data_IF_940794848018
#
_entry.id   IF_940794848018
#
_cell.length_a   1.000
_cell.length_b   1.000
_cell.length_c   1.000
_cell.angle_alpha   90.00
_cell.angle_beta   90.00
_cell.angle_gamma   90.00
#
_symmetry.space_group_name_H-M   'P 1'
#
loop_
_entity.id
_entity.type
_entity.pdbx_description
1 polymer ?
#
# COMPACT_ATOMS: atom_id res chain seq x y z
N UNK A 1 16.71 45.58 -59.77
CA UNK A 1 17.31 44.85 -60.39
C UNK A 1 18.19 43.85 -59.59
N UNK A 2 18.12 43.16 -58.41
CA UNK A 2 18.73 41.91 -58.77
C UNK A 2 18.27 40.83 -57.44
N UNK A 3 17.80 39.98 -57.90
CA UNK A 3 17.73 38.50 -56.97
C UNK A 3 18.62 38.10 -55.88
N UNK A 4 18.46 38.41 -54.76
CA UNK A 4 19.37 37.29 -53.98
C UNK A 4 18.76 35.93 -53.48
N UNK A 5 19.01 34.74 -54.26
CA UNK A 5 19.02 33.59 -54.43
C UNK A 5 18.98 33.01 -52.39
N UNK A 6 17.40 32.66 -52.14
CA UNK A 6 17.27 32.23 -51.01
C UNK A 6 17.58 30.38 -51.74
N UNK A 7 19.10 29.96 -51.39
CA UNK A 7 18.93 28.70 -51.30
C UNK A 7 18.23 28.01 -50.34
N UNK A 8 17.43 27.46 -50.39
CA UNK A 8 16.46 26.42 -49.14
C UNK A 8 17.79 25.75 -49.23
N UNK A 9 18.04 24.92 -48.60
CA UNK A 9 18.95 23.81 -48.17
C UNK A 9 17.35 22.86 -47.51
N UNK A 10 16.95 22.42 -48.47
CA UNK A 10 15.59 21.40 -48.55
C UNK A 10 16.44 20.02 -48.16
N UNK A 11 17.10 19.69 -46.97
CA UNK A 11 17.48 18.37 -46.81
C UNK A 11 16.55 17.70 -46.39
N UNK A 12 16.84 16.84 -47.57
CA UNK A 12 15.61 15.58 -47.38
C UNK A 12 15.46 14.82 -46.37
N UNK A 13 14.60 14.21 -45.40
CA UNK A 13 15.18 13.09 -44.51
C UNK A 13 14.95 11.90 -45.09
N UNK A 14 16.62 11.97 -44.74
CA UNK A 14 17.26 10.26 -44.98
C UNK A 14 16.62 9.46 -44.06
N UNK A 15 16.04 8.59 -45.00
CA UNK A 15 15.20 7.12 -45.02
C UNK A 15 16.56 6.35 -43.89
N UNK A 16 15.76 6.99 -42.24
CA UNK A 16 16.29 6.05 -41.40
C UNK A 16 16.07 4.50 -41.79
N UNK A 17 17.21 3.75 -41.78
CA UNK A 17 17.34 2.38 -42.19
C UNK A 17 16.88 1.91 -40.70
N UNK A 18 16.25 1.39 -40.51
CA UNK A 18 15.93 0.72 -39.00
C UNK A 18 17.32 0.00 -38.73
N UNK A 19 18.23 -0.01 -38.01
CA UNK A 19 19.55 -1.06 -37.15
C UNK A 19 19.11 -1.77 -36.83
N UNK A 20 17.73 -2.32 -36.34
CA UNK A 20 17.22 -3.69 -35.56
C UNK A 20 17.52 -3.45 -34.26
N UNK A 21 18.33 -2.15 -34.10
CA UNK A 21 18.38 -1.71 -32.36
C UNK A 21 16.82 -1.53 -31.75
N UNK A 22 17.04 -1.29 -30.38
CA UNK A 22 15.73 -0.54 -29.61
C UNK A 22 15.99 0.90 -29.95
N UNK A 23 14.59 1.42 -30.44
CA UNK A 23 14.12 2.89 -30.48
C UNK A 23 14.00 3.83 -29.10
N UNK A 24 14.94 4.29 -28.49
CA UNK A 24 15.15 4.56 -27.01
C UNK A 24 14.47 6.38 -27.10
N UNK A 25 13.39 6.76 -26.13
CA UNK A 25 13.09 7.93 -26.05
C UNK A 25 13.66 8.80 -24.73
N UNK A 26 13.65 10.18 -24.34
CA UNK A 26 14.46 10.89 -23.87
C UNK A 26 14.14 10.12 -22.42
N UNK A 27 12.88 9.71 -22.04
CA UNK A 27 12.96 9.16 -20.36
C UNK A 27 14.04 7.95 -20.75
N UNK A 28 13.80 6.84 -21.42
CA UNK A 28 14.56 5.95 -21.44
C UNK A 28 16.45 6.48 -21.36
N UNK A 29 17.27 7.39 -21.58
CA UNK A 29 18.15 7.92 -21.45
C UNK A 29 18.25 8.43 -20.47
N UNK A 30 17.34 8.85 -20.02
CA UNK A 30 17.56 9.47 -18.48
C UNK A 30 17.68 8.55 -17.47
N UNK A 31 16.96 7.34 -17.98
CA UNK A 31 16.90 6.44 -16.72
C UNK A 31 18.12 5.43 -16.80
N UNK A 32 18.30 5.42 -18.50
CA UNK A 32 19.95 5.11 -18.69
C UNK A 32 21.46 5.69 -17.82
N UNK A 33 21.45 7.05 -17.83
CA UNK A 33 22.26 7.87 -17.77
C UNK A 33 22.16 7.53 -15.74
N UNK A 34 20.96 7.54 -15.45
CA UNK A 34 21.17 7.69 -13.76
C UNK A 34 21.11 5.88 -13.15
N UNK A 35 21.02 4.92 -13.97
CA UNK A 35 21.58 3.53 -13.88
C UNK A 35 23.39 3.74 -14.15
N UNK A 36 23.72 4.11 -15.28
CA UNK A 36 25.33 4.46 -15.24
C UNK A 36 25.88 4.88 -14.67
N UNK A 37 25.50 6.00 -13.62
CA UNK A 37 25.80 6.75 -12.28
C UNK A 37 25.66 5.43 -11.07
N UNK A 38 25.33 4.92 -11.40
CA UNK A 38 24.85 3.57 -10.15
C UNK A 38 26.49 3.04 -9.98
N UNK A 39 26.96 3.27 -8.57
CA UNK A 39 28.37 2.92 -8.39
C UNK A 39 27.94 1.43 -7.56
N UNK A 40 26.68 1.02 -6.70
CA UNK A 40 26.24 0.39 -6.37
C UNK A 40 26.52 0.64 -4.71
N UNK A 41 26.01 -0.41 -3.83
CA UNK A 41 25.30 0.38 -1.92
C UNK A 41 26.22 -0.07 -1.18
N UNK A 42 26.87 0.24 -0.16
CA UNK A 42 27.85 0.13 0.71
C UNK A 42 27.66 -1.19 1.05
N UNK A 43 28.23 -1.97 1.06
CA UNK A 43 28.59 -3.59 1.88
C UNK A 43 27.74 -4.16 3.02
N UNK A 44 26.74 -4.38 2.88
CA UNK A 44 25.71 -4.84 4.32
C UNK A 44 24.37 -4.08 3.67
N UNK A 45 24.12 -2.88 3.23
CA UNK A 45 22.93 -2.53 2.78
C UNK A 45 22.51 -3.11 1.51
N UNK A 46 23.18 -3.40 0.38
CA UNK A 46 22.54 -4.43 -0.11
C UNK A 46 22.32 -5.64 -0.29
N UNK A 47 20.63 -5.10 -0.15
CA UNK A 47 19.61 -5.79 0.50
C UNK A 47 18.29 -5.98 -0.69
N UNK A 48 18.60 -7.13 -1.52
CA UNK A 48 17.51 -7.02 -2.93
C UNK A 48 16.08 -6.63 -2.35
N UNK A 49 15.61 -7.37 -1.64
CA UNK A 49 14.40 -7.70 -1.01
C UNK A 49 13.55 -6.03 -0.36
N UNK A 50 14.52 -5.35 0.18
CA UNK A 50 14.70 -3.63 0.65
C UNK A 50 13.68 -2.95 -0.22
N UNK A 51 14.68 -3.20 -1.73
CA UNK A 51 14.15 -2.34 -2.92
C UNK A 51 13.07 -3.13 -3.39
N UNK A 52 12.98 -3.98 -3.50
CA UNK A 52 11.69 -4.76 -3.67
C UNK A 52 10.53 -4.70 -3.06
N UNK A 53 10.68 -4.09 -1.94
CA UNK A 53 9.71 -4.10 -0.71
C UNK A 53 9.48 -2.37 -1.16
N UNK A 54 10.29 -1.32 -1.64
CA UNK A 54 9.91 -0.24 -1.02
C UNK A 54 9.31 -0.02 -2.97
N UNK A 55 9.34 -0.65 -4.08
CA UNK A 55 8.69 -0.65 -5.10
C UNK A 55 7.39 -1.10 -4.82
N UNK A 56 7.03 -2.11 -4.24
CA UNK A 56 6.18 -2.74 -3.90
C UNK A 56 4.89 -1.97 -3.36
N UNK A 57 5.41 -1.25 -2.30
CA UNK A 57 4.35 -0.04 -1.88
C UNK A 57 4.12 1.22 -2.73
N UNK A 58 5.15 1.64 -3.52
CA UNK A 58 5.09 2.43 -4.88
C UNK A 58 4.21 1.93 -5.67
N UNK A 59 4.16 1.15 -6.24
CA UNK A 59 3.60 0.82 -7.44
C UNK A 59 2.17 0.56 -7.68
N UNK A 60 1.44 0.32 -7.71
CA UNK A 60 -0.01 1.27 -7.33
C UNK A 60 -0.10 2.73 -7.82
N UNK A 61 0.95 3.89 -7.24
CA UNK A 61 0.84 5.06 -8.04
C UNK A 61 1.54 5.32 -8.92
N UNK A 62 2.29 4.86 -9.40
CA UNK A 62 3.15 4.66 -10.58
C UNK A 62 2.51 4.19 -11.87
N UNK A 63 1.59 4.29 -12.29
CA UNK A 63 0.32 3.94 -13.17
C UNK A 63 0.98 2.68 -14.37
N UNK A 64 1.42 1.77 -13.65
CA UNK A 64 2.32 1.15 -14.24
C UNK A 64 1.68 0.12 -15.13
N UNK A 65 1.81 -0.92 -15.92
CA UNK A 65 0.87 -2.12 -16.66
C UNK A 65 0.81 -2.93 -15.55
N UNK A 66 -0.18 -4.05 -15.82
CA UNK A 66 -0.64 -5.31 -15.25
C UNK A 66 0.88 -6.19 -15.05
N UNK A 67 1.18 -6.98 -14.42
CA UNK A 67 2.08 -7.61 -14.47
C UNK A 67 3.29 -7.08 -14.11
N UNK A 68 3.76 -5.71 -13.64
CA UNK A 68 4.36 -4.84 -12.72
C UNK A 68 5.36 -5.49 -12.26
N UNK A 69 4.70 -5.81 -10.94
CA UNK A 69 5.46 -6.54 -9.97
C UNK A 69 5.65 -7.70 -9.86
N UNK A 70 5.03 -8.09 -10.12
CA UNK A 70 5.26 -10.10 -10.67
C UNK A 70 6.09 -10.21 -11.47
N UNK A 71 6.80 -9.35 -12.60
CA UNK A 71 8.25 -9.56 -13.55
C UNK A 71 9.72 -8.79 -12.48
N UNK A 72 9.15 -7.95 -11.97
CA UNK A 72 9.99 -6.87 -10.90
C UNK A 72 10.45 -7.83 -10.00
N UNK A 73 10.00 -8.54 -9.05
CA UNK A 73 9.80 -9.31 -8.01
C UNK A 73 10.73 -10.77 -8.84
N UNK A 74 10.17 -11.22 -9.77
CA UNK A 74 10.91 -12.11 -10.71
C UNK A 74 12.53 -12.11 -10.76
N UNK A 75 12.21 -10.79 -11.37
CA UNK A 75 13.67 -10.47 -11.99
C UNK A 75 15.04 -9.95 -10.53
N UNK A 76 14.47 -9.50 -9.48
CA UNK A 76 15.06 -9.20 -8.64
C UNK A 76 15.62 -10.78 -7.42
N UNK A 77 14.76 -11.68 -8.03
CA UNK A 77 15.22 -13.06 -7.23
C UNK A 77 16.04 -13.84 -8.09
N UNK A 78 16.66 -13.03 -9.51
CA UNK A 78 17.45 -14.02 -10.17
C UNK A 78 19.05 -13.28 -9.89
N UNK A 79 19.25 -11.48 -8.90
CA UNK A 79 19.92 -11.44 -8.39
C UNK A 79 20.64 -11.79 -7.25
N UNK A 80 21.47 -11.44 -6.89
CA UNK A 80 22.14 -11.94 -5.18
C UNK A 80 22.72 -10.33 -4.86
N UNK A 81 23.07 -10.52 -3.77
CA UNK A 81 23.09 -9.24 -2.84
C UNK A 81 24.43 -8.69 -3.41
N UNK A 82 25.65 -9.34 -3.56
CA UNK A 82 27.04 -9.03 -4.05
C UNK A 82 26.09 -8.07 -5.18
N UNK A 83 25.42 -8.75 -5.87
CA UNK A 83 25.20 -7.55 -7.41
C UNK A 83 24.61 -6.09 -7.20
N UNK A 84 24.40 -5.92 -5.72
CA UNK A 84 24.07 -4.50 -5.69
C UNK A 84 25.06 -3.93 -4.87
N UNK A 85 26.04 -4.13 -4.31
CA UNK A 85 27.23 -4.08 -3.73
C UNK A 85 27.73 -3.01 -4.86
N UNK A 86 28.95 -1.88 -4.20
CA UNK A 86 29.56 -1.56 -4.46
C UNK A 86 30.65 -1.63 -5.62
N UNK A 87 31.02 -1.27 -6.79
CA UNK A 87 31.61 -1.90 -7.63
C UNK A 87 31.13 -3.13 -8.72
N UNK A 88 29.52 -3.13 -8.55
CA UNK A 88 28.56 -4.03 -8.97
C UNK A 88 27.30 -3.53 -9.85
N UNK A 89 26.75 -4.55 -10.69
CA UNK A 89 25.55 -3.81 -11.05
C UNK A 89 24.77 -4.80 -11.19
N UNK A 90 23.00 -4.76 -10.33
CA UNK A 90 22.05 -6.21 -10.47
C UNK A 90 21.31 -5.85 -11.79
N UNK A 91 22.31 -6.53 -12.31
CA UNK A 91 21.80 -7.46 -13.53
C UNK A 91 21.00 -8.44 -13.64
N UNK A 92 19.97 -9.21 -14.29
CA UNK A 92 19.32 -9.95 -14.65
C UNK A 92 19.22 -10.52 -15.79
N UNK A 93 19.59 -12.33 -16.62
CA UNK A 93 19.17 -12.26 -17.59
C UNK A 93 18.46 -13.17 -18.11
N UNK A 94 17.30 -13.47 -17.93
CA UNK A 94 16.67 -14.71 -18.26
C UNK A 94 16.21 -14.65 -19.22
N UNK A 95 15.96 -15.98 -19.58
CA UNK A 95 15.98 -15.83 -21.45
C UNK A 95 14.05 -15.66 -21.78
N UNK A 96 14.17 -14.92 -22.78
CA UNK A 96 12.94 -14.38 -23.37
C UNK A 96 11.69 -15.48 -23.09
N UNK A 97 12.01 -16.59 -23.70
CA UNK A 97 10.87 -18.07 -23.51
C UNK A 97 10.70 -18.10 -21.48
N UNK A 98 11.86 -18.21 -20.91
CA UNK A 98 11.34 -18.51 -20.18
C UNK A 98 10.77 -17.27 -19.23
N UNK A 99 11.33 -16.08 -19.78
CA UNK A 99 10.33 -14.62 -19.02
C UNK A 99 8.98 -14.77 -19.31
N UNK A 100 8.37 -15.13 -20.76
CA UNK A 100 6.86 -15.13 -21.34
C UNK A 100 6.49 -16.65 -20.50
N UNK A 101 6.51 -17.65 -20.27
CA UNK A 101 6.51 -18.81 -19.68
C UNK A 101 5.88 -18.30 -18.06
N UNK A 102 7.09 -17.44 -17.58
CA UNK A 102 6.79 -17.43 -16.29
C UNK A 102 5.81 -16.32 -15.66
N UNK A 103 5.20 -14.96 -17.15
CA UNK A 103 4.11 -14.54 -17.15
C UNK A 103 3.10 -14.74 -17.32
N UNK A 104 2.97 -16.17 -18.22
CA UNK A 104 1.85 -16.49 -18.80
C UNK A 104 1.58 -15.86 -19.69
N UNK A 105 2.63 -15.08 -20.86
CA UNK A 105 1.82 -13.94 -21.68
C UNK A 105 2.61 -14.26 -23.01
N UNK A 106 1.92 -13.28 -24.27
CA UNK A 106 2.30 -14.04 -25.31
C UNK A 106 3.88 -12.99 -25.54
N UNK A 107 4.81 -13.30 -26.81
CA UNK A 107 5.93 -12.51 -26.95
C UNK A 107 5.89 -11.26 -26.70
N UNK A 108 4.36 -10.76 -27.70
CA UNK A 108 4.56 -9.44 -28.22
C UNK A 108 4.15 -8.57 -26.67
N UNK A 109 2.94 -9.32 -25.69
CA UNK A 109 2.21 -8.93 -24.54
C UNK A 109 4.15 -8.74 -23.63
N UNK A 110 4.95 -9.26 -23.63
CA UNK A 110 6.23 -9.32 -22.75
C UNK A 110 7.33 -8.37 -23.31
N UNK A 111 6.60 -7.98 -24.35
CA UNK A 111 7.71 -6.62 -25.35
C UNK A 111 7.36 -5.71 -24.98
N UNK A 112 5.96 -5.51 -25.31
CA UNK A 112 5.01 -4.22 -24.44
C UNK A 112 5.50 -4.01 -23.12
N UNK A 113 5.17 -5.05 -22.18
CA UNK A 113 5.13 -5.24 -21.00
C UNK A 113 6.99 -4.13 -20.67
N UNK A 114 7.71 -4.96 -20.78
CA UNK A 114 9.09 -4.16 -20.74
C UNK A 114 9.65 -3.39 -21.13
N UNK A 115 8.68 -2.83 -22.62
CA UNK A 115 8.98 -1.25 -22.89
C UNK A 115 8.61 -0.08 -22.03
N UNK A 116 7.19 -0.60 -21.48
CA UNK A 116 6.49 0.10 -20.17
C UNK A 116 7.49 0.20 -19.31
N UNK A 117 8.13 -0.52 -18.57
CA UNK A 117 8.44 -0.47 -17.54
C UNK A 117 10.31 0.13 -17.60
N UNK A 118 10.80 -0.42 -18.96
CA UNK A 118 12.06 0.93 -19.50
C UNK A 118 11.78 1.89 -19.47
N UNK A 119 10.05 2.38 -19.84
CA UNK A 119 10.04 3.60 -20.40
C UNK A 119 9.13 4.46 -18.75
N UNK A 120 8.84 3.63 -17.88
CA UNK A 120 8.99 4.20 -16.51
C UNK A 120 10.24 4.37 -15.42
N UNK A 121 11.13 4.06 -16.23
CA UNK A 121 12.65 3.99 -15.56
C UNK A 121 12.52 3.18 -14.10
N UNK A 122 11.92 2.01 -14.31
CA UNK A 122 11.80 0.82 -13.52
C UNK A 122 12.95 -0.12 -13.15
N UNK A 123 13.33 -0.78 -14.38
CA UNK A 123 14.87 -1.23 -14.64
C UNK A 123 15.16 -0.41 -16.09
N UNK A 124 16.52 -0.71 -16.52
CA UNK A 124 17.38 -0.47 -17.99
C UNK A 124 17.12 -1.81 -18.69
N UNK A 125 17.05 -2.28 -19.60
CA UNK A 125 17.72 -3.19 -20.91
C UNK A 125 18.64 -2.81 -21.58
N UNK A 126 20.04 -3.63 -21.00
CA UNK A 126 20.98 -3.41 -21.40
C UNK A 126 21.37 -4.83 -22.53
N UNK A 127 21.66 -4.52 -23.93
CA UNK A 127 21.89 -5.44 -25.05
C UNK A 127 23.88 -5.63 -25.23
N UNK A 128 23.67 -7.17 -25.80
CA UNK A 128 24.93 -7.08 -26.39
C UNK A 128 24.98 -7.05 -27.60
N UNK A 129 26.14 -7.19 -28.85
CA UNK A 129 26.21 -6.88 -29.89
C UNK A 129 25.28 -7.45 -31.16
N UNK A 130 24.69 -8.67 -30.39
CA UNK A 130 23.95 -9.37 -31.15
C UNK A 130 22.05 -9.71 -30.71
N UNK A 131 21.86 -8.37 -29.84
CA UNK A 131 20.78 -8.02 -28.95
C UNK A 131 20.07 -9.20 -27.60
N UNK A 132 21.03 -10.16 -27.83
CA UNK A 132 20.75 -11.34 -26.93
C UNK A 132 21.19 -10.90 -25.66
N UNK A 133 20.22 -11.66 -24.50
CA UNK A 133 20.37 -11.47 -23.08
C UNK A 133 21.60 -12.46 -23.13
N UNK A 134 22.56 -12.14 -22.36
CA UNK A 134 23.97 -13.05 -22.34
C UNK A 134 24.30 -12.66 -20.60
N UNK A 135 24.60 -13.58 -19.92
CA UNK A 135 25.97 -13.39 -18.94
C UNK A 135 26.60 -14.08 -17.89
N UNK A 136 27.71 -13.97 -17.24
CA UNK A 136 28.85 -15.45 -17.17
C UNK A 136 29.36 -14.42 -15.90
N UNK A 137 29.15 -15.25 -14.75
CA UNK A 137 29.56 -15.24 -13.09
C UNK A 137 30.99 -16.15 -12.94
N UNK A 138 31.90 -15.35 -12.10
CA UNK A 138 33.34 -16.30 -12.42
C UNK A 138 32.60 -17.07 -10.74
N UNK A 139 34.16 -17.50 -10.38
CA UNK A 139 33.98 -18.73 -9.54
C UNK A 139 33.51 -18.34 -7.93
N UNK A 140 33.66 -17.33 -7.73
CA UNK A 140 32.87 -16.05 -6.52
C UNK A 140 31.79 -15.73 -6.77
N UNK A 141 30.85 -16.18 -8.05
CA UNK A 141 29.52 -15.44 -8.40
C UNK A 141 29.50 -14.00 -8.66
N UNK A 142 30.28 -13.67 -8.65
CA UNK A 142 30.47 -12.10 -9.32
C UNK A 142 30.01 -11.86 -10.47
N UNK A 143 29.50 -11.24 -11.07
CA UNK A 143 29.61 -10.80 -12.66
C UNK A 143 30.65 -10.52 -13.36
N UNK A 144 30.73 -11.28 -14.20
CA UNK A 144 32.25 -10.86 -14.99
C UNK A 144 31.90 -10.12 -15.91
N UNK A 145 30.56 -10.39 -16.74
CA UNK A 145 29.81 -9.84 -17.96
C UNK A 145 28.24 -10.42 -17.88
N UNK A 146 27.36 -9.31 -18.35
CA UNK A 146 25.81 -9.44 -18.48
C UNK A 146 25.19 -8.53 -18.88
N UNK A 147 24.32 -8.69 -20.36
CA UNK A 147 23.41 -7.97 -20.74
C UNK A 147 22.47 -8.51 -20.68
N UNK A 148 21.40 -7.64 -20.40
CA UNK A 148 19.34 -7.96 -19.48
C UNK A 148 18.65 -7.03 -19.13
N UNK A 149 18.85 -7.25 -17.83
CA UNK A 149 17.75 -6.28 -17.21
C UNK A 149 18.69 -5.61 -15.95
N UNK A 150 19.27 -4.57 -16.11
CA UNK A 150 19.64 -3.65 -15.07
C UNK A 150 18.64 -2.98 -14.26
N UNK A 151 18.23 -3.66 -12.97
CA UNK A 151 18.01 -3.25 -11.83
C UNK A 151 18.07 -2.10 -11.03
N UNK A 152 19.35 -1.46 -11.51
CA UNK A 152 19.62 -0.27 -10.45
C UNK A 152 18.79 0.72 -10.54
N UNK A 153 17.92 1.06 -11.32
CA UNK A 153 17.12 1.90 -10.96
C UNK A 153 16.19 1.67 -9.76
N UNK A 154 16.08 0.46 -9.27
CA UNK A 154 15.37 0.28 -8.30
C UNK A 154 16.16 1.11 -6.86
N UNK A 155 17.42 0.69 -6.78
CA UNK A 155 18.54 1.42 -5.72
C UNK A 155 18.28 2.95 -5.66
N UNK A 156 18.61 2.95 -7.21
CA UNK A 156 19.07 4.57 -7.02
C UNK A 156 17.62 5.64 -6.61
N UNK A 157 16.00 4.88 -7.32
CA UNK A 157 15.06 5.65 -7.20
C UNK A 157 13.98 4.87 -5.53
N UNK A 158 15.14 4.37 -4.75
CA UNK A 158 14.32 3.94 -3.42
C UNK A 158 13.89 4.64 -2.71
N UNK A 159 14.46 6.14 -2.13
CA UNK A 159 13.74 7.42 -1.53
C UNK A 159 12.94 8.17 -2.09
N UNK A 160 12.14 7.96 -3.75
CA UNK A 160 11.41 8.24 -4.46
C UNK A 160 10.22 7.16 -3.90
N UNK A 161 10.35 6.01 -4.33
CA UNK A 161 8.81 5.01 -3.60
C UNK A 161 8.72 5.36 -2.66
N UNK A 162 10.40 5.18 -1.10
CA UNK A 162 9.64 5.42 0.39
C UNK A 162 8.99 6.93 -0.01
N UNK A 163 9.03 7.70 -0.37
CA UNK A 163 8.23 8.94 -0.23
C UNK A 163 6.78 8.51 -0.94
N UNK A 164 6.46 8.37 -1.65
CA UNK A 164 5.11 7.87 -2.93
C UNK A 164 4.62 7.20 -1.90
N UNK A 165 4.80 6.46 -1.53
CA UNK A 165 4.52 5.09 -0.71
C UNK A 165 4.11 5.93 0.80
N UNK A 166 5.01 6.92 1.32
CA UNK A 166 4.58 7.24 2.53
C UNK A 166 3.17 8.46 2.33
N UNK A 167 3.30 8.91 1.39
CA UNK A 167 2.36 9.91 0.91
C UNK A 167 1.38 9.35 0.48
N UNK A 168 1.06 8.68 -0.10
CA UNK A 168 -0.02 7.86 -0.41
C UNK A 168 -0.91 7.40 0.77
N UNK A 169 -0.20 6.60 1.93
CA UNK A 169 -0.30 6.23 3.01
C UNK A 169 -1.13 7.44 4.05
N UNK A 170 -0.51 8.47 4.14
CA UNK A 170 -1.05 9.58 4.67
C UNK A 170 -1.78 9.92 4.15
N UNK A 171 -2.28 10.07 2.66
CA UNK A 171 -3.91 10.22 2.10
C UNK A 171 -4.84 9.28 2.50
N UNK A 172 -4.57 8.13 1.90
CA UNK A 172 -5.86 7.53 2.77
C UNK A 172 -6.08 7.26 3.96
N UNK A 173 -5.27 7.66 5.05
CA UNK A 173 -4.92 7.56 6.44
C UNK A 173 -6.25 9.19 6.61
N UNK A 174 -5.97 10.16 6.23
CA UNK A 174 -6.89 11.54 5.96
C UNK A 174 -8.04 11.19 5.67
N UNK A 175 -7.99 10.81 4.40
CA UNK A 175 -9.82 10.09 3.88
C UNK A 175 -10.41 9.27 4.91
N UNK A 176 -9.51 8.40 5.46
CA UNK A 176 -10.18 7.33 6.58
C UNK A 176 -10.84 8.02 7.79
N UNK A 177 -10.07 9.24 8.09
CA UNK A 177 -10.51 9.75 9.46
C UNK A 177 -11.56 10.91 9.04
N UNK A 178 -11.68 11.65 8.00
CA UNK A 178 -12.53 12.34 7.35
C UNK A 178 -14.12 11.23 7.18
N UNK A 179 -13.80 10.30 6.39
CA UNK A 179 -15.29 9.47 6.76
C UNK A 179 -15.72 8.95 7.69
N UNK A 180 -14.89 9.18 8.89
CA UNK A 180 -15.22 9.04 9.96
C UNK A 180 -15.94 9.80 10.68
N UNK A 181 -15.45 10.98 10.42
CA UNK A 181 -16.17 12.39 11.15
C UNK A 181 -17.41 12.62 10.23
N UNK A 182 -17.30 12.10 8.85
CA UNK A 182 -18.47 12.39 7.98
C UNK A 182 -19.88 11.40 8.79
N UNK A 183 -19.02 10.30 8.89
CA UNK A 183 -20.22 9.01 9.84
C UNK A 183 -20.99 9.67 10.88
N UNK A 184 -19.98 10.10 12.01
CA UNK A 184 -20.26 10.61 12.98
C UNK A 184 -21.33 11.88 13.03
N UNK A 185 -20.59 13.06 12.17
CA UNK A 185 -21.48 13.92 11.97
C UNK A 185 -23.06 13.87 11.45
N UNK A 186 -23.06 12.84 10.79
CA UNK A 186 -24.36 12.12 10.46
C UNK A 186 -25.30 11.61 11.02
N UNK A 187 -24.68 11.14 11.97
CA UNK A 187 -25.20 10.24 13.16
C UNK A 187 -25.97 11.58 14.14
N UNK A 188 -25.21 12.19 14.93
CA UNK A 188 -25.25 13.03 15.42
C UNK A 188 -26.27 13.98 14.95
N UNK A 189 -26.41 14.35 14.08
CA UNK A 189 -27.63 15.26 13.28
C UNK A 189 -29.47 14.05 12.98
N UNK A 190 -28.79 13.10 13.07
CA UNK A 190 -29.87 12.37 12.47
C UNK A 190 -30.82 11.51 14.18
N UNK A 191 -29.82 11.79 15.38
CA UNK A 191 -29.99 11.94 16.66
C UNK A 191 -30.89 12.73 17.07
N UNK A 192 -30.56 13.90 16.62
CA UNK A 192 -31.01 15.82 17.33
C UNK A 192 -32.21 15.41 16.25
N UNK A 193 -32.64 14.72 15.23
CA UNK A 193 -33.76 14.81 14.51
C UNK A 193 -35.32 13.82 15.68
N UNK A 194 -34.21 12.75 15.87
CA UNK A 194 -35.14 11.74 16.21
C UNK A 194 -35.77 11.96 18.36
N UNK A 195 -34.31 12.40 18.87
CA UNK A 195 -34.97 13.59 20.12
C UNK A 195 -36.51 14.61 20.27
N UNK A 196 -36.02 15.67 18.60
CA UNK A 196 -36.80 16.96 18.18
C UNK A 196 -38.29 15.78 17.86
N UNK A 197 -38.59 14.89 17.43
CA UNK A 197 -39.35 14.45 16.76
C UNK A 197 -40.18 13.70 18.59
N UNK A 198 -39.48 13.23 19.13
CA UNK A 198 -39.76 12.59 20.71
C UNK A 198 -40.17 14.01 21.62
N UNK A 199 -39.12 15.17 21.59
CA UNK A 199 -39.97 16.18 22.01
C UNK A 199 -41.25 16.61 21.23
N UNK A 200 -41.59 16.65 20.51
CA UNK A 200 -42.80 17.00 19.76
C UNK A 200 -42.59 18.83 19.09
N UNK A 201 -41.24 18.83 18.91
CA UNK A 201 -40.54 20.00 18.49
C UNK A 201 -40.82 19.92 17.49
N UNK A 202 -41.12 20.92 16.14
CA UNK A 202 -41.30 21.34 14.80
C UNK A 202 -40.35 22.56 14.93
N UNK A 203 -39.35 21.91 13.89
CA UNK A 203 -38.41 23.20 13.59
C UNK A 203 -38.62 24.00 12.12
N UNK A 204 -38.95 24.69 11.85
CA UNK A 204 -38.64 25.06 10.40
C UNK A 204 -37.16 25.38 9.94
N UNK A 205 -37.22 24.62 8.66
CA UNK A 205 -35.59 24.38 7.93
C UNK A 205 -35.42 23.11 7.80
N UNK A 206 -35.73 22.37 9.01
CA UNK A 206 -35.79 20.67 9.86
C UNK A 206 -35.27 20.19 8.33
N UNK A 207 -36.46 19.37 7.39
CA UNK A 207 -36.29 19.01 6.49
C UNK A 207 -35.07 19.47 5.28
N UNK A 208 -34.79 20.94 5.28
CA UNK A 208 -34.13 21.19 4.17
C UNK A 208 -32.83 20.97 5.04
N UNK A 209 -32.46 20.89 6.36
CA UNK A 209 -31.17 20.70 6.96
C UNK A 209 -30.83 18.79 6.29
N UNK A 210 -31.80 17.83 6.39
CA UNK A 210 -31.95 16.67 6.15
C UNK A 210 -31.69 16.31 5.09
N UNK A 211 -32.32 17.19 4.10
CA UNK A 211 -32.44 16.82 2.35
C UNK A 211 -30.49 17.45 2.11
N UNK A 212 -29.72 18.27 2.96
CA UNK A 212 -28.95 18.63 2.65
C UNK A 212 -27.72 17.76 3.08
N UNK A 213 -28.24 17.33 4.02
CA UNK A 213 -27.21 16.46 4.91
C UNK A 213 -27.03 15.06 3.94
N UNK A 214 -28.17 14.81 3.35
CA UNK A 214 -28.03 13.57 2.52
C UNK A 214 -27.61 13.98 0.63
N UNK A 215 -27.42 14.95 0.45
CA UNK A 215 -26.66 15.70 -0.49
C UNK A 215 -25.24 15.29 -0.38
N UNK A 216 -24.63 15.60 1.20
CA UNK A 216 -23.20 15.26 1.47
C UNK A 216 -22.55 14.71 1.50
N UNK A 217 -23.28 13.51 1.84
CA UNK A 217 -23.11 12.09 2.24
C UNK A 217 -23.02 11.42 1.05
N UNK A 218 -23.64 12.22 0.06
CA UNK A 218 -23.93 11.05 -1.19
C UNK A 218 -22.33 12.00 -2.14
N UNK A 219 -21.99 13.54 -1.56
CA UNK A 219 -21.14 13.65 -2.88
C UNK A 219 -19.72 12.77 -1.90
N UNK A 220 -19.89 12.91 -0.42
CA UNK A 220 -18.57 11.61 0.10
C UNK A 220 -18.32 10.85 -0.49
N UNK A 221 -19.09 9.85 -0.69
CA UNK A 221 -19.10 8.60 -1.57
C UNK A 221 -18.30 8.44 -2.95
N UNK A 222 -18.52 9.76 -3.81
CA UNK A 222 -18.04 9.91 -5.10
C UNK A 222 -16.47 10.56 -5.16
N UNK A 223 -16.22 11.38 -3.68
CA UNK A 223 -15.01 11.72 -3.33
C UNK A 223 -13.75 11.32 -3.85
N UNK A 224 -12.89 11.57 -4.85
CA UNK A 224 -11.60 10.93 -4.83
C UNK A 224 -10.65 11.39 -3.93
N UNK A 225 -10.46 13.01 -3.49
CA UNK A 225 -9.64 13.09 -3.05
C UNK A 225 -9.77 13.86 -1.15
N UNK A 226 -8.65 13.63 -0.59
CA UNK A 226 -9.77 14.52 0.95
C UNK A 226 -10.14 15.78 1.30
N UNK A 227 -9.14 16.70 0.03
CA UNK A 227 -9.80 17.73 0.26
C UNK A 227 -11.32 18.02 -0.19
N UNK A 228 -12.02 16.78 -0.83
CA UNK A 228 -13.76 17.12 -1.12
C UNK A 228 -14.12 16.75 0.30
N UNK A 229 -13.55 15.53 0.87
CA UNK A 229 -14.55 14.54 1.86
C UNK A 229 -14.18 15.65 3.24
N UNK A 230 -12.81 16.99 3.32
CA UNK A 230 -12.53 17.78 4.30
C UNK A 230 -13.97 19.30 3.81
N UNK A 231 -14.19 19.10 2.90
CA UNK A 231 -15.05 20.38 2.66
C UNK A 231 -16.66 19.62 3.36
N UNK A 232 -16.93 18.42 2.82
CA UNK A 232 -17.71 17.76 3.14
C UNK A 232 -18.11 17.42 4.88
N UNK A 233 -16.86 17.40 5.55
CA UNK A 233 -16.95 17.28 6.87
C UNK A 233 -17.64 19.05 7.43
N UNK A 234 -16.83 19.61 6.61
CA UNK A 234 -16.61 21.46 7.26
C UNK A 234 -18.37 21.21 7.40
N UNK A 235 -18.76 21.08 5.92
CA UNK A 235 -20.21 21.49 5.64
C UNK A 235 -21.15 20.58 6.82
N UNK A 236 -20.86 19.67 7.35
CA UNK A 236 -21.95 18.37 7.96
C UNK A 236 -21.50 18.76 9.20
N UNK A 237 -20.39 19.18 10.01
CA UNK A 237 -19.75 19.87 11.07
C UNK A 237 -20.83 20.96 11.77
N UNK A 238 -20.75 22.21 10.35
CA UNK A 238 -21.67 23.36 10.82
C UNK A 238 -22.75 22.77 11.18
N UNK A 239 -23.60 22.34 10.31
CA UNK A 239 -24.82 21.84 9.92
C UNK A 239 -25.47 21.26 11.58
N UNK A 240 -24.50 20.43 11.97
CA UNK A 240 -24.78 19.63 13.12
C UNK A 240 -24.74 20.58 14.47
N UNK A 241 -23.38 21.53 14.85
CA UNK A 241 -23.67 22.93 14.87
C UNK A 241 -24.84 23.78 15.23
N UNK A 242 -25.60 24.15 14.13
CA UNK A 242 -26.97 24.07 13.88
C UNK A 242 -27.69 24.03 14.94
N UNK A 243 -28.34 22.57 14.20
CA UNK A 243 -28.84 21.62 14.67
C UNK A 243 -28.74 21.67 16.40
N UNK A 244 -27.65 21.39 17.06
CA UNK A 244 -27.51 21.42 18.24
C UNK A 244 -27.74 22.70 19.26
N UNK A 245 -27.30 23.83 18.53
CA UNK A 245 -27.80 25.09 19.02
C UNK A 245 -29.44 25.53 18.98
N UNK A 246 -30.16 24.95 18.14
CA UNK A 246 -31.21 24.90 17.72
C UNK A 246 -32.01 24.25 19.19
N UNK A 247 -31.63 22.83 19.09
CA UNK A 247 -31.95 21.62 20.35
C UNK A 247 -31.86 22.63 22.04
N UNK A 248 -30.61 23.38 21.90
CA UNK A 248 -29.98 24.19 23.29
C UNK A 248 -31.25 25.25 23.19
N UNK A 249 -31.59 25.99 22.22
CA UNK A 249 -32.49 27.16 22.49
C UNK A 249 -34.25 26.28 22.81
N UNK A 250 -34.28 25.43 22.16
CA UNK A 250 -35.75 24.77 22.54
C UNK A 250 -35.53 24.46 23.98
N UNK A 251 -33.98 24.34 24.75
CA UNK A 251 -34.16 23.43 25.92
C UNK A 251 -34.10 24.15 26.97
N UNK A 252 -34.41 25.81 26.53
CA UNK A 252 -34.09 26.48 28.05
C UNK A 252 -35.16 26.15 28.92
N UNK A 253 -33.96 26.50 30.54
CA UNK A 253 -34.86 25.77 31.43
C UNK A 253 -36.24 26.02 32.01
N UNK A 254 -37.05 24.93 31.42
CA UNK A 254 -37.87 25.42 32.97
C UNK A 254 -37.52 25.38 34.07
N UNK A 255 -38.28 26.59 34.84
CA UNK A 255 -37.37 27.09 35.86
C UNK A 255 -38.21 25.87 37.11
N UNK A 256 -37.48 24.59 37.13
CA UNK A 256 -38.60 23.79 38.25
C UNK A 256 -38.09 23.93 39.75
N UNK A 257 -38.13 25.35 39.97
CA UNK A 257 -37.95 25.59 41.57
C UNK A 257 -39.54 25.31 42.34
N UNK A 258 -39.89 23.77 42.52
CA UNK A 258 -40.65 23.96 43.11
C UNK A 258 -40.53 25.02 44.46
N UNK A 259 -41.08 25.99 45.33
CA UNK A 259 -41.43 25.93 46.10
C UNK A 259 -41.25 24.66 47.44
N UNK A 260 -40.13 24.61 47.99
CA UNK A 260 -40.16 24.05 48.91
C UNK A 260 -40.27 22.72 49.04
N UNK A 261 -39.91 21.94 48.91
CA UNK A 261 -39.81 19.87 50.36
C UNK A 261 -38.03 20.09 50.41
N UNK A 262 -37.54 19.83 51.58
CA UNK A 262 -36.45 19.02 51.80
C UNK A 262 -36.82 17.54 51.83
N UNK A 263 -35.82 17.25 51.16
CA UNK A 263 -35.20 15.80 50.72
C UNK A 263 -34.65 15.21 49.38
N UNK A 264 -33.14 15.41 49.47
CA UNK A 264 -32.70 15.04 48.63
C UNK A 264 -32.58 13.52 48.09
N UNK A 265 -32.50 12.88 46.80
CA UNK A 265 -32.65 11.44 46.62
C UNK A 265 -30.69 11.84 46.22
N UNK A 266 -30.15 10.52 47.03
CA UNK A 266 -28.92 10.45 46.90
C UNK A 266 -28.39 10.23 45.26
N UNK A 267 -27.68 11.24 44.98
CA UNK A 267 -27.14 10.83 43.65
C UNK A 267 -25.92 10.03 43.87
N UNK A 268 -26.52 8.31 43.19
CA UNK A 268 -24.93 7.65 42.51
C UNK A 268 -24.69 8.06 41.61
N UNK A 269 -23.47 8.54 41.50
CA UNK A 269 -22.32 9.16 40.32
C UNK A 269 -22.10 7.08 39.77
N UNK A 270 -22.79 6.78 38.88
CA UNK A 270 -22.04 5.99 37.84
C UNK A 270 -20.97 6.57 37.02
N UNK A 271 -20.39 6.35 37.96
CA UNK A 271 -18.31 6.99 37.15
C UNK A 271 -18.37 5.26 36.64
N UNK A 272 -18.60 5.48 34.89
CA UNK A 272 -17.67 4.60 34.49
C UNK A 272 -16.51 4.40 34.67
N UNK A 273 -15.90 3.49 35.90
CA UNK A 273 -14.82 3.10 36.11
C UNK A 273 -14.05 2.84 34.69
N UNK A 274 -12.86 3.47 34.09
CA UNK A 274 -12.10 3.31 33.06
C UNK A 274 -11.86 1.46 33.57
N UNK A 275 -12.16 0.38 32.53
CA UNK A 275 -12.02 -0.69 33.10
C UNK A 275 -10.70 -1.07 32.23
N UNK A 276 -9.62 -1.30 32.61
CA UNK A 276 -8.06 -1.34 32.11
C UNK A 276 -7.91 -2.63 31.07
N UNK A 277 -8.80 -3.53 31.49
CA UNK A 277 -9.23 -4.81 30.36
C UNK A 277 -9.70 -4.79 29.33
N UNK A 278 -10.69 -3.84 28.80
CA UNK A 278 -10.94 -3.71 27.93
C UNK A 278 -10.62 -2.71 26.44
N UNK A 279 -9.57 -2.09 27.05
CA UNK A 279 -8.98 -1.13 26.04
C UNK A 279 -7.44 -1.42 25.78
N UNK A 280 -6.78 -1.84 24.59
CA UNK A 280 -5.54 -2.27 24.61
C UNK A 280 -4.89 -0.71 24.21
N UNK A 281 -4.24 -0.51 24.86
CA UNK A 281 -3.37 1.09 24.98
C UNK A 281 -1.95 0.35 24.82
N UNK A 282 -1.47 0.67 23.48
CA UNK A 282 0.01 0.26 23.56
C UNK A 282 0.77 1.30 23.94
N UNK A 283 1.62 1.08 24.84
CA UNK A 283 2.27 2.24 25.86
C UNK A 283 3.79 2.08 25.13
N UNK A 284 4.02 3.13 24.43
CA UNK A 284 5.86 3.23 24.03
C UNK A 284 6.29 4.10 25.44
N UNK A 285 6.91 2.73 25.49
CA UNK A 285 8.69 2.43 26.67
C UNK A 285 8.62 3.65 27.44
N UNK A 286 9.09 3.58 28.98
CA UNK A 286 10.62 4.32 28.90
C UNK A 286 11.28 2.37 30.34
N UNK A 287 12.52 2.42 30.02
CA UNK A 287 12.98 1.27 30.67
C UNK A 287 13.51 2.12 32.01
N UNK A 288 13.18 1.40 32.95
CA UNK A 288 13.59 1.58 34.52
C UNK A 288 14.22 0.05 35.13
N UNK A 289 15.44 -0.45 35.38
CA UNK A 289 15.92 -1.63 36.25
C UNK A 289 15.06 -2.10 37.53
N UNK A 290 14.46 -2.85 37.54
CA UNK A 290 14.09 -3.41 39.00
C UNK A 290 14.85 -5.38 39.11
N UNK A 291 15.11 -4.93 39.98
CA UNK A 291 15.47 -6.73 40.28
C UNK A 291 14.77 -7.36 40.00
N UNK A 292 15.26 -8.26 39.43
CA UNK A 292 14.04 -9.97 39.30
C UNK A 292 14.08 -10.78 40.25
N UNK A 293 13.42 -10.93 40.73
CA UNK A 293 13.91 -12.42 42.07
C UNK A 293 13.35 -13.77 41.31
N UNK A 294 14.41 -14.50 42.05
CA UNK A 294 15.35 -15.53 40.84
C UNK A 294 13.92 -16.41 40.47
N UNK A 295 13.76 -16.38 39.33
CA UNK A 295 12.70 -17.38 38.44
C UNK A 295 13.11 -18.54 38.53
N UNK A 296 11.95 -19.80 38.88
CA UNK A 296 11.77 -21.24 39.33
C UNK A 296 12.37 -21.96 37.87
N UNK A 297 13.34 -22.92 37.98
CA UNK A 297 13.58 -23.43 36.62
C UNK A 297 12.38 -23.98 36.03
N UNK A 298 12.30 -24.28 34.28
CA UNK A 298 10.85 -24.23 34.08
C UNK A 298 11.11 -26.06 34.46
N UNK A 299 9.55 -26.30 34.25
CA UNK A 299 9.01 -27.39 34.11
C UNK A 299 9.95 -28.51 32.96
N UNK A 300 9.90 -29.68 33.21
CA UNK A 300 10.64 -30.59 32.25
C UNK A 300 9.47 -30.63 31.10
N UNK A 301 10.22 -31.36 29.58
CA UNK A 301 9.29 -31.29 28.42
C UNK A 301 8.49 -32.16 28.78
N UNK A 302 6.96 -31.88 28.02
CA UNK A 302 5.94 -32.60 28.09
C UNK A 302 6.60 -33.73 27.45
N UNK A 303 6.52 -34.96 27.87
CA UNK A 303 6.39 -36.54 27.56
C UNK A 303 5.77 -36.41 26.06
N UNK A 304 6.56 -36.55 24.51
CA UNK A 304 5.74 -37.06 23.58
C UNK A 304 4.92 -38.44 23.71
N UNK A 305 3.26 -37.98 24.34
CA UNK A 305 3.11 -39.12 24.25
C UNK A 305 2.22 -40.11 22.78
N UNK A 306 3.70 -41.17 22.85
CA UNK A 306 3.05 -41.96 21.91
C UNK A 306 2.04 -42.70 21.43
N UNK A 307 1.07 -41.88 21.45
CA UNK A 307 -0.26 -43.21 21.20
C UNK A 307 -0.10 -44.00 20.54
N UNK A 308 -0.02 -45.54 20.56
CA UNK A 308 0.30 -46.35 19.23
C UNK A 308 -0.74 -46.19 18.72
N UNK A 309 -1.44 -46.05 17.68
CA UNK A 309 -2.44 -45.62 16.87
C UNK A 309 -2.00 -46.77 15.43
N UNK A 310 -2.42 -47.42 15.38
CA UNK A 310 -2.41 -48.11 13.99
C UNK A 310 -3.14 -47.64 12.77
N UNK A 311 -2.86 -47.60 11.80
CA UNK A 311 -3.32 -46.53 10.44
C UNK A 311 -4.80 -46.63 9.98
N UNK A 312 -5.24 -48.30 10.42
CA UNK A 312 -6.74 -48.35 10.27
C UNK A 312 -7.50 -47.88 11.52
N UNK A 313 -7.14 -47.36 12.42
CA UNK A 313 -8.00 -46.99 13.79
C UNK A 313 -8.36 -45.61 13.37
N UNK A 314 -7.60 -44.27 12.73
CA UNK A 314 -7.53 -43.02 12.42
C UNK A 314 -8.63 -42.93 11.80
N UNK A 315 -9.47 -43.42 11.10
CA UNK A 315 -10.72 -43.19 10.30
C UNK A 315 -11.75 -43.04 11.64
N UNK A 316 -12.03 -44.31 12.63
CA UNK A 316 -12.95 -44.04 13.47
C UNK A 316 -12.89 -42.96 14.35
N UNK A 317 -11.77 -42.55 15.04
CA UNK A 317 -11.50 -41.33 16.18
C UNK A 317 -11.39 -39.95 15.52
N UNK A 318 -10.95 -39.82 13.78
CA UNK A 318 -11.29 -38.47 13.22
C UNK A 318 -11.92 -38.51 11.71
N UNK A 319 -13.16 -38.82 11.68
CA UNK A 319 -13.75 -39.22 10.22
C UNK A 319 -13.38 -38.04 9.48
N UNK A 320 -12.94 -36.91 9.58
CA UNK A 320 -12.51 -35.42 8.84
C UNK A 320 -11.67 -35.77 8.19
N UNK A 321 -10.78 -36.58 8.75
CA UNK A 321 -9.30 -36.58 7.53
C UNK A 321 -9.63 -38.05 7.27
N UNK A 322 -10.55 -38.63 6.88
CA UNK A 322 -10.54 -40.11 6.17
C UNK A 322 -10.48 -39.71 4.71
N UNK A 323 -10.81 -38.26 3.83
CA UNK A 323 -10.61 -38.04 2.68
C UNK A 323 -9.06 -37.53 2.36
N UNK A 324 -7.96 -37.97 3.36
CA UNK A 324 -6.68 -37.82 3.15
C UNK A 324 -6.03 -38.91 3.33
N UNK A 325 -6.20 -39.97 3.77
CA UNK A 325 -6.07 -41.41 3.96
C UNK A 325 -5.72 -41.88 2.35
N UNK A 326 -4.67 -41.72 1.91
CA UNK A 326 -4.85 -42.68 0.55
C UNK A 326 -4.42 -44.28 0.89
N UNK A 327 -5.59 -44.71 0.09
CA UNK A 327 -5.31 -45.98 0.02
C UNK A 327 -4.43 -46.78 -1.04
N UNK A 328 -2.75 -46.91 -0.23
CA UNK A 328 -2.11 -47.72 -0.90
C UNK A 328 -2.30 -48.94 -1.28
N UNK A 329 -2.98 -49.16 -2.17
CA UNK A 329 -3.29 -50.65 -2.58
C UNK A 329 -2.29 -50.84 -3.65
N UNK A 330 -0.85 -51.52 -3.33
CA UNK A 330 -0.15 -52.42 -3.90
C UNK A 330 -0.43 -53.87 -4.18
N UNK A 331 -0.21 -54.47 -5.43
CA UNK A 331 -0.02 -55.75 -6.04
C UNK A 331 -1.38 -55.98 -6.21
#
# INVERSE_FOLDING_TARGET
MNSHDAQTFARSPESFRPTGARRLNLHMREAMARADSFEGVPRGDAKPLRFLAAFQEAEPYLGLPAHAFKLVSWLVKQTQSQDWEQGSRPIAWPSARRQAEFLNLSPARVKSLNRALFEAGIFVMRDNEQGKRYGRRGPDGRIIEAYGFDLSPLAVRFDEFIRLAAEAKAERERMRKLRSRITFARRSIRQAGEEMATLGLVMEGWATIEAQTAELVLAARRATHSEELALVVQSLERRKGDVDKWLGEASKPVNLDPEGVENEPHTTATNLSSNPLDTVIAHQGVVAASEAEPISPPPAPVAEMKLPVKPDQIPQLAPRFGRYLRQDRAA
#
